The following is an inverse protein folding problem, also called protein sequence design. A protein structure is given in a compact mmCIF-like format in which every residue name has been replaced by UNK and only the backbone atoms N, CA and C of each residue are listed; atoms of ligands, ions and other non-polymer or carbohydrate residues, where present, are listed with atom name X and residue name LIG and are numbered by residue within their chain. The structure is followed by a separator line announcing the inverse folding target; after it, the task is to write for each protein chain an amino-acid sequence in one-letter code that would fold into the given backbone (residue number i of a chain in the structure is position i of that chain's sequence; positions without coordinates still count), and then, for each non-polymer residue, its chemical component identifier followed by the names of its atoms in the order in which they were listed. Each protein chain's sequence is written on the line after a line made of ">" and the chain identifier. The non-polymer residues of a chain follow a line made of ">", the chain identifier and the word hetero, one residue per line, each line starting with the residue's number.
data_IF_457915427051
#
_entry.id   IF_457915427051
#
_cell.length_a   1.000
_cell.length_b   1.000
_cell.length_c   1.000
_cell.angle_alpha   90.00
_cell.angle_beta   90.00
_cell.angle_gamma   90.00
#
_symmetry.space_group_name_H-M   'P 1'
#
loop_
_entity.id
_entity.type
_entity.pdbx_description
1 polymer ?
#
# COMPACT_ATOMS: atom_id res chain seq x y z
N UNK A 1 -35.17 -43.70 -27.49
CA UNK A 1 -35.00 -43.34 -26.16
C UNK A 1 -33.31 -42.95 -26.62
N UNK A 2 -32.34 -43.20 -26.96
CA UNK A 2 -30.59 -42.78 -27.01
C UNK A 2 -30.38 -41.65 -27.76
N UNK A 3 -31.29 -41.17 -28.56
CA UNK A 3 -31.25 -39.39 -29.09
C UNK A 3 -31.36 -38.26 -27.69
N UNK A 4 -32.57 -38.74 -27.54
CA UNK A 4 -32.81 -37.37 -26.26
C UNK A 4 -31.94 -37.74 -24.97
N UNK A 5 -30.79 -39.28 -24.97
CA UNK A 5 -30.09 -38.43 -23.62
C UNK A 5 -28.52 -38.50 -24.43
N UNK A 6 -28.65 -38.37 -25.60
CA UNK A 6 -27.18 -37.87 -26.60
C UNK A 6 -27.35 -36.57 -26.25
N UNK A 7 -28.61 -36.15 -26.65
CA UNK A 7 -28.82 -34.33 -26.59
C UNK A 7 -28.82 -33.37 -24.91
N UNK A 8 -29.20 -34.31 -23.98
CA UNK A 8 -29.21 -34.07 -22.57
C UNK A 8 -27.60 -34.11 -22.17
N UNK A 9 -26.48 -35.09 -22.54
CA UNK A 9 -25.07 -35.07 -22.32
C UNK A 9 -24.33 -34.02 -22.98
N UNK A 10 -25.07 -33.63 -24.53
CA UNK A 10 -24.38 -32.82 -25.08
C UNK A 10 -24.71 -31.15 -24.36
N UNK A 11 -25.66 -31.36 -23.87
CA UNK A 11 -26.06 -29.77 -23.22
C UNK A 11 -25.40 -29.81 -21.90
N UNK A 12 -25.43 -30.36 -20.87
CA UNK A 12 -24.76 -30.47 -19.83
C UNK A 12 -22.86 -30.32 -20.23
N UNK A 13 -22.33 -31.25 -20.99
CA UNK A 13 -21.17 -30.62 -21.75
C UNK A 13 -21.04 -29.11 -21.52
N UNK A 14 -21.79 -28.54 -22.81
CA UNK A 14 -21.75 -27.25 -22.97
C UNK A 14 -21.87 -26.03 -22.16
N UNK A 15 -22.59 -26.66 -20.80
CA UNK A 15 -23.04 -25.40 -19.33
C UNK A 15 -21.59 -25.81 -18.67
N UNK A 16 -20.88 -27.00 -18.45
CA UNK A 16 -20.03 -27.30 -17.93
C UNK A 16 -18.57 -26.75 -18.56
N UNK A 17 -18.76 -26.05 -19.68
CA UNK A 17 -17.14 -25.87 -20.44
C UNK A 17 -17.54 -24.14 -20.34
N UNK A 18 -18.37 -23.76 -20.15
CA UNK A 18 -19.00 -21.93 -19.55
C UNK A 18 -18.60 -21.65 -17.85
N UNK A 19 -18.51 -22.50 -17.48
CA UNK A 19 -18.37 -22.67 -15.92
C UNK A 19 -16.32 -21.92 -15.87
N UNK A 20 -15.43 -22.57 -16.77
CA UNK A 20 -14.13 -22.24 -16.61
C UNK A 20 -13.51 -20.54 -17.02
N UNK A 21 -14.20 -19.57 -17.26
CA UNK A 21 -13.69 -18.12 -17.03
C UNK A 21 -13.04 -18.06 -15.99
N UNK A 22 -12.17 -18.32 -15.54
CA UNK A 22 -11.32 -18.06 -14.54
C UNK A 22 -11.00 -16.33 -14.54
N UNK A 23 -11.23 -16.12 -13.86
CA UNK A 23 -11.10 -14.45 -13.65
C UNK A 23 -9.80 -14.43 -13.00
N UNK A 24 -8.57 -14.33 -14.84
CA UNK A 24 -7.53 -13.89 -13.80
C UNK A 24 -7.38 -12.72 -13.27
N UNK A 25 -6.85 -12.34 -12.04
CA UNK A 25 -6.80 -11.12 -11.31
C UNK A 25 -5.52 -10.69 -12.03
N UNK A 26 -5.92 -9.78 -12.56
CA UNK A 26 -4.66 -9.13 -13.24
C UNK A 26 -3.91 -7.97 -11.75
N UNK A 27 -2.95 -8.67 -11.25
CA UNK A 27 -2.24 -7.92 -10.52
C UNK A 27 -2.13 -6.94 -11.20
N UNK A 28 -2.47 -5.51 -11.03
CA UNK A 28 -2.07 -4.34 -11.21
C UNK A 28 -0.53 -4.16 -10.59
N UNK A 29 0.27 -4.43 -11.74
CA UNK A 29 1.67 -3.62 -11.40
C UNK A 29 2.15 -2.33 -11.45
N UNK A 30 1.82 -1.50 -10.05
CA UNK A 30 2.80 -0.22 -10.14
C UNK A 30 3.38 0.08 -11.03
N UNK A 31 2.92 0.91 -12.08
CA UNK A 31 3.84 1.82 -12.62
C UNK A 31 4.85 2.11 -12.26
N UNK A 32 6.40 2.45 -11.92
CA UNK A 32 7.24 2.87 -11.24
C UNK A 32 8.21 2.62 -12.58
N UNK A 33 8.26 4.89 -12.54
CA UNK A 33 9.75 4.88 -13.44
C UNK A 33 10.68 4.13 -13.35
N UNK A 34 11.74 4.81 -14.09
CA UNK A 34 13.24 3.76 -13.58
C UNK A 34 13.78 5.74 -13.07
N UNK A 35 13.58 6.65 -13.27
CA UNK A 35 13.72 7.67 -12.02
C UNK A 35 13.54 7.32 -10.37
N UNK A 36 12.37 7.09 -10.61
CA UNK A 36 11.88 6.80 -9.32
C UNK A 36 12.45 5.37 -8.70
N UNK A 37 12.83 4.26 -9.26
CA UNK A 37 13.85 3.23 -9.32
C UNK A 37 14.99 3.73 -8.27
N UNK A 38 15.61 4.56 -8.89
CA UNK A 38 17.23 4.75 -9.12
C UNK A 38 17.15 5.70 -7.83
N UNK A 39 15.67 6.28 -6.96
CA UNK A 39 16.20 7.00 -5.77
C UNK A 39 15.78 5.83 -4.56
N UNK A 40 14.74 5.07 -4.99
CA UNK A 40 14.94 4.05 -4.12
C UNK A 40 16.24 3.26 -3.82
N UNK A 41 17.67 3.41 -4.02
CA UNK A 41 18.61 2.84 -4.04
C UNK A 41 20.18 4.23 -3.30
N UNK A 42 19.07 5.03 -3.76
CA UNK A 42 20.26 6.33 -2.96
C UNK A 42 20.14 6.78 -1.79
N UNK A 43 21.08 5.93 -1.42
CA UNK A 43 21.63 5.67 -0.27
C UNK A 43 21.66 6.98 1.00
N UNK A 44 20.74 7.40 0.99
CA UNK A 44 20.74 8.72 2.37
C UNK A 44 19.97 7.79 3.67
N UNK A 45 20.95 7.09 4.43
CA UNK A 45 20.66 6.12 5.56
C UNK A 45 20.34 7.30 6.28
N UNK A 46 19.68 8.37 6.65
CA UNK A 46 19.05 9.17 7.38
C UNK A 46 18.04 8.72 7.72
N UNK A 47 17.15 8.58 9.64
CA UNK A 47 16.14 7.85 9.95
C UNK A 47 14.99 8.77 9.42
N UNK A 48 13.90 8.39 8.80
CA UNK A 48 12.66 9.15 8.69
C UNK A 48 12.13 9.64 10.03
N UNK A 49 12.32 11.08 10.64
CA UNK A 49 11.56 10.80 11.77
C UNK A 49 10.22 12.09 11.30
N UNK A 50 9.25 11.10 11.50
CA UNK A 50 8.10 11.84 11.53
C UNK A 50 7.53 12.26 13.10
N UNK A 51 7.90 12.95 13.72
CA UNK A 51 8.13 14.23 14.60
C UNK A 51 7.34 14.89 14.18
N UNK A 52 5.76 15.84 15.96
CA UNK A 52 6.12 17.24 15.68
C UNK A 52 6.38 17.14 17.14
N UNK A 53 6.69 18.53 17.24
CA UNK A 53 7.34 19.24 18.19
C UNK A 53 5.81 19.78 19.38
N UNK A 54 4.89 19.52 19.05
CA UNK A 54 3.48 20.05 20.30
C UNK A 54 2.97 18.85 20.56
N UNK A 55 3.12 17.54 19.73
CA UNK A 55 1.99 16.39 20.11
C UNK A 55 3.01 15.03 20.93
N UNK A 56 4.43 15.54 21.54
CA UNK A 56 5.42 14.64 21.76
C UNK A 56 5.08 12.81 20.99
N UNK A 57 4.63 12.95 19.97
CA UNK A 57 5.04 11.97 18.86
C UNK A 57 5.89 11.81 18.00
N UNK A 58 6.66 10.69 18.12
CA UNK A 58 7.49 10.22 17.25
C UNK A 58 7.10 9.10 16.73
N UNK A 59 7.25 9.00 15.61
CA UNK A 59 7.42 7.56 14.46
C UNK A 59 9.37 7.71 13.71
N UNK A 60 9.96 6.72 14.56
CA UNK A 60 11.00 6.77 13.55
C UNK A 60 11.01 5.44 12.40
N UNK A 61 11.63 6.34 11.27
CA UNK A 61 11.15 4.96 10.21
C UNK A 61 12.77 5.02 9.52
N UNK A 62 13.66 4.35 9.72
CA UNK A 62 14.88 4.15 8.87
C UNK A 62 14.80 3.57 7.34
N UNK A 63 14.04 4.04 6.62
CA UNK A 63 14.25 4.10 5.04
C UNK A 63 14.96 4.60 3.77
N UNK A 64 15.57 3.97 3.47
CA UNK A 64 16.99 4.37 2.26
C UNK A 64 16.08 5.54 0.84
N UNK A 65 16.52 6.36 0.93
CA UNK A 65 15.73 6.90 -0.52
C UNK A 65 14.68 7.85 -0.09
N UNK A 66 13.95 7.63 1.40
CA UNK A 66 12.63 8.49 1.65
C UNK A 66 12.61 9.48 0.89
N UNK A 67 13.34 10.29 1.82
CA UNK A 67 13.45 11.95 1.72
C UNK A 67 13.70 12.78 0.63
N UNK A 68 14.92 11.97 -0.27
CA UNK A 68 15.25 12.41 -1.95
C UNK A 68 13.80 11.92 -2.50
N UNK A 69 13.01 10.63 -2.87
CA UNK A 69 11.33 10.67 -3.22
C UNK A 69 10.66 11.59 -2.51
N UNK A 70 10.61 11.47 -1.57
CA UNK A 70 9.47 12.73 -0.75
C UNK A 70 9.82 14.50 -1.41
N UNK A 71 11.10 14.50 -2.02
CA UNK A 71 11.48 16.03 -2.57
C UNK A 71 11.41 15.78 -4.03
N UNK A 72 11.27 14.91 -4.51
CA UNK A 72 11.43 14.74 -6.01
C UNK A 72 10.29 14.20 -6.59
N UNK A 73 9.51 13.35 -5.88
CA UNK A 73 8.58 12.59 -6.95
C UNK A 73 7.30 12.85 -6.20
N UNK A 74 7.11 12.81 -4.76
CA UNK A 74 6.05 13.43 -4.29
C UNK A 74 5.28 14.40 -4.66
N UNK A 75 4.00 14.27 -4.56
CA UNK A 75 2.67 16.11 -4.17
C UNK A 75 3.08 16.84 -2.81
N UNK A 76 3.34 17.88 -3.40
CA UNK A 76 4.05 18.70 -2.55
C UNK A 76 2.80 18.81 -1.57
N UNK A 77 3.51 19.18 -0.28
CA UNK A 77 2.36 19.83 1.01
C UNK A 77 1.40 20.96 0.02
N UNK A 78 0.52 20.53 0.63
CA UNK A 78 -0.86 21.61 0.23
C UNK A 78 -1.83 21.11 -0.79
N UNK A 79 -0.91 19.85 -1.39
CA UNK A 79 -2.03 19.14 -2.42
C UNK A 79 -3.32 18.43 -2.16
N UNK A 80 -3.23 17.81 -0.70
CA UNK A 80 -4.03 17.45 -0.34
C UNK A 80 -4.56 17.70 1.29
N UNK A 81 -5.71 17.91 1.28
CA UNK A 81 -6.13 18.08 2.97
C UNK A 81 -5.95 17.40 3.83
N UNK A 82 -5.25 17.42 5.08
CA UNK A 82 -5.26 17.34 6.26
C UNK A 82 -5.96 16.00 6.56
N UNK A 83 -7.40 16.27 6.63
CA UNK A 83 -8.70 15.17 6.80
C UNK A 83 -8.50 14.05 5.51
N UNK A 84 -7.75 14.17 4.35
CA UNK A 84 -8.04 13.26 3.06
C UNK A 84 -6.26 12.67 3.62
N UNK A 85 -5.33 13.11 4.20
CA UNK A 85 -4.16 12.49 4.85
C UNK A 85 -4.84 11.45 5.82
N UNK A 86 -5.20 12.02 7.12
CA UNK A 86 -5.52 11.21 7.80
C UNK A 86 -6.54 9.92 7.98
N UNK A 87 -7.52 10.24 7.07
CA UNK A 87 -8.36 9.64 6.19
C UNK A 87 -7.35 8.27 5.79
N UNK A 88 -6.45 8.20 5.03
CA UNK A 88 -5.95 7.27 4.34
C UNK A 88 -4.67 6.58 5.11
N UNK A 89 -4.11 7.79 5.91
CA UNK A 89 -3.15 7.07 6.88
C UNK A 89 -3.72 6.14 8.07
N UNK A 90 -5.29 6.12 8.22
CA UNK A 90 -6.05 5.66 9.08
C UNK A 90 -6.11 3.85 8.43
N UNK A 91 -6.31 4.02 7.75
CA UNK A 91 -6.86 3.57 6.96
C UNK A 91 -5.31 1.89 6.47
N UNK A 92 -3.91 2.83 6.23
CA UNK A 92 -3.03 2.20 6.04
C UNK A 92 -2.23 1.78 7.03
N UNK A 93 -2.54 1.91 8.04
CA UNK A 93 -1.74 2.07 9.61
C UNK A 93 -2.89 0.77 10.01
N UNK A 94 -4.08 0.59 10.08
CA UNK A 94 -4.95 -0.75 10.00
C UNK A 94 -4.32 -1.86 9.54
N UNK A 95 -3.75 -1.80 8.30
CA UNK A 95 -3.58 -2.88 7.42
C UNK A 95 -1.71 -2.94 7.78
N UNK A 96 -1.10 -2.07 7.74
CA UNK A 96 0.34 -2.29 8.38
C UNK A 96 0.54 -3.11 9.56
N UNK A 97 -0.33 -2.44 10.41
CA UNK A 97 -0.38 -3.26 11.95
C UNK A 97 -1.11 -4.78 12.26
N UNK A 98 -1.96 -4.56 11.33
CA UNK A 98 -2.58 -6.33 11.00
C UNK A 98 -1.75 -7.25 10.09
N UNK A 99 -0.66 -6.79 8.82
CA UNK A 99 0.61 -7.42 8.74
C UNK A 99 2.06 -7.69 9.64
N UNK A 100 1.94 -7.22 10.37
CA UNK A 100 2.95 -7.30 11.32
C UNK A 100 2.90 -7.93 12.34
N UNK A 101 1.23 -8.09 12.33
CA UNK A 101 1.06 -9.63 13.05
C UNK A 101 0.45 -10.81 12.95
N UNK A 102 1.22 -11.14 11.36
CA UNK A 102 1.46 -12.07 10.95
C UNK A 102 2.39 -12.28 9.96
N UNK A 103 3.48 -12.56 10.55
CA UNK A 103 4.72 -13.27 10.19
C UNK A 103 5.00 -14.12 9.45
N UNK A 104 4.27 -15.39 9.54
CA UNK A 104 3.68 -16.18 8.63
C UNK A 104 3.38 -15.99 7.05
N UNK A 105 2.71 -14.63 7.19
CA UNK A 105 1.90 -14.36 5.77
C UNK A 105 3.06 -13.40 5.25
N UNK A 106 3.11 -12.76 5.62
CA UNK A 106 3.56 -11.29 5.58
C UNK A 106 5.60 -11.00 5.54
N UNK A 107 6.38 -11.05 5.27
CA UNK A 107 7.67 -10.67 5.39
C UNK A 107 8.21 -10.11 6.52
N UNK A 108 8.44 -10.12 7.54
CA UNK A 108 8.64 -9.52 9.20
C UNK A 108 10.03 -8.57 8.74
N UNK A 109 10.94 -9.20 7.50
CA UNK A 109 11.81 -7.63 7.69
C UNK A 109 10.99 -6.12 6.79
N UNK A 110 9.87 -6.37 6.06
CA UNK A 110 9.27 -5.22 5.67
C UNK A 110 8.33 -4.87 6.59
N UNK A 111 7.57 -5.27 7.34
CA UNK A 111 6.75 -5.06 8.68
C UNK A 111 7.32 -5.50 9.89
N UNK A 112 7.96 -4.78 10.22
CA UNK A 112 9.16 -5.14 11.36
C UNK A 112 7.96 -4.56 13.00
N UNK A 113 7.57 -3.42 12.96
CA UNK A 113 7.10 -2.98 13.95
C UNK A 113 5.27 -2.45 13.97
N UNK A 114 4.95 -2.26 15.03
CA UNK A 114 3.67 -1.68 14.86
C UNK A 114 3.55 -0.48 14.52
N UNK A 115 2.77 0.73 14.07
CA UNK A 115 3.10 1.89 13.95
C UNK A 115 1.76 2.37 14.93
N UNK A 116 1.66 3.38 16.08
CA UNK A 116 1.28 3.71 17.04
C UNK A 116 0.51 5.30 16.38
N UNK A 117 -0.97 4.90 15.84
CA UNK A 117 -1.33 6.09 15.52
C UNK A 117 -3.01 6.00 15.38
N UNK A 118 -3.80 6.90 16.33
CA UNK A 118 -4.56 6.88 16.56
C UNK A 118 -5.37 8.14 16.08
N UNK A 119 -6.63 7.62 15.34
CA UNK A 119 -7.07 8.52 14.40
C UNK A 119 -7.73 9.71 15.09
N UNK A 120 -8.27 9.98 16.40
CA UNK A 120 -8.77 10.77 17.56
C UNK A 120 -7.44 11.85 17.84
N UNK A 121 -6.11 11.59 17.55
CA UNK A 121 -5.37 12.22 17.63
C UNK A 121 -5.10 13.65 16.51
N UNK A 122 -5.25 14.76 16.74
CA UNK A 122 -4.53 15.56 15.85
C UNK A 122 -3.27 16.24 15.98
N UNK A 123 -2.89 15.36 14.53
CA UNK A 123 -1.35 15.00 14.86
C UNK A 123 -0.33 16.18 14.28
N UNK A 124 -1.31 16.84 13.49
CA UNK A 124 -0.88 18.22 12.88
C UNK A 124 -0.96 17.84 11.06
N UNK A 125 -0.95 18.49 10.30
CA UNK A 125 -0.45 18.07 8.47
C UNK A 125 0.75 17.92 8.45
N UNK A 126 1.95 18.34 9.32
CA UNK A 126 3.16 17.84 8.67
C UNK A 126 3.33 16.20 8.93
N UNK A 127 3.25 15.45 9.98
CA UNK A 127 3.06 14.00 10.78
C UNK A 127 2.36 13.45 9.69
N UNK A 128 1.12 14.07 9.47
CA UNK A 128 -0.38 13.21 8.58
C UNK A 128 0.71 13.22 7.28
N UNK A 129 1.21 14.38 6.49
CA UNK A 129 1.70 14.56 5.34
C UNK A 129 3.30 13.49 5.04
N UNK A 130 4.05 13.44 6.07
CA UNK A 130 4.88 12.46 5.70
C UNK A 130 4.66 11.32 6.29
N UNK A 131 3.86 10.93 6.74
CA UNK A 131 3.18 9.38 6.97
C UNK A 131 2.47 9.17 5.85
N UNK A 132 1.69 9.93 5.02
CA UNK A 132 1.04 9.21 4.16
C UNK A 132 2.16 8.70 2.89
N UNK A 133 2.83 10.04 2.45
CA UNK A 133 4.10 9.83 1.38
C UNK A 133 4.63 8.29 2.35
N UNK A 134 5.07 8.55 2.73
CA UNK A 134 5.92 7.07 3.44
C UNK A 134 5.28 5.71 3.11
N UNK A 135 3.86 5.42 3.00
CA UNK A 135 3.11 4.72 2.77
C UNK A 135 3.00 5.00 1.24
N UNK A 136 2.91 5.95 0.85
CA UNK A 136 2.94 5.62 -0.81
C UNK A 136 4.53 5.23 -1.41
N UNK A 137 4.98 5.69 -0.86
CA UNK A 137 6.72 5.39 -0.99
C UNK A 137 6.87 3.90 -0.91
N UNK A 138 6.83 3.59 0.36
CA UNK A 138 6.74 1.65 0.39
C UNK A 138 5.80 0.66 0.02
N UNK A 139 4.58 1.32 -0.89
CA UNK A 139 4.06 0.81 -1.65
C UNK A 139 4.80 0.53 -2.86
N UNK A 140 5.07 1.59 -3.25
CA UNK A 140 5.75 1.53 -5.00
C UNK A 140 7.30 1.28 -4.64
N UNK A 141 7.54 0.92 -3.61
CA UNK A 141 9.32 0.51 -3.56
C UNK A 141 9.24 -0.89 -3.57
N UNK A 142 8.41 -1.30 -2.59
CA UNK A 142 7.82 -2.57 -2.31
C UNK A 142 6.78 -4.22 -3.13
N UNK A 143 6.59 -3.30 -4.13
CA UNK A 143 5.22 -3.62 -4.82
C UNK A 143 4.65 -4.19 -3.75
N UNK A 144 4.09 -3.06 -2.97
CA UNK A 144 2.51 -3.55 -1.87
C UNK A 144 1.56 -2.95 -2.14
N UNK A 145 0.85 -3.50 -1.19
CA UNK A 145 -0.81 -2.90 -1.41
C UNK A 145 -1.43 -2.57 0.03
N UNK A 146 -1.27 -1.21 1.25
CA UNK A 146 -1.80 -1.20 2.08
C UNK A 146 -3.46 -0.26 2.17
N UNK A 147 -4.01 -1.32 2.06
CA UNK A 147 -5.55 -1.02 1.83
C UNK A 147 -6.26 -1.32 0.86
N UNK A 148 -7.43 -0.43 0.02
CA UNK A 148 -8.32 -0.44 -1.27
C UNK A 148 -7.58 0.61 -2.18
N UNK A 149 -6.64 1.61 -2.32
CA UNK A 149 -6.46 2.31 -3.14
C UNK A 149 -5.02 2.23 -3.52
N UNK A 150 -4.81 2.28 -4.61
CA UNK A 150 -3.75 2.23 -5.06
C UNK A 150 -2.80 3.74 -4.71
N UNK A 151 -1.63 3.34 -4.58
CA UNK A 151 -0.69 3.79 -4.28
C UNK A 151 0.36 4.86 -5.99
N UNK A 152 -0.79 6.21 -5.83
CA UNK A 152 -0.72 7.64 -6.68
C UNK A 152 0.09 8.53 -6.13
N UNK A 153 1.42 8.80 -7.33
CA UNK A 153 1.75 10.32 -7.15
C UNK A 153 1.21 11.35 -8.16
#
# INVERSE_FOLDING_TARGET
>A
MERKLIHTLLLFCLVFCFGLVSCTSQKSTLDVSSEEKALFDSGDEEPVEIADDETEYEIIIIEPGFYTWLNSIARPEGYYSQSFLENRNAIMVITWNQRVLQPQRWNPNLYEMQINYDPSIDYGYEVNYKLYNYFIYFQRKYNQRLGPFLPRI
#
